data_IF_963430139301
#
_entry.id   IF_963430139301
#
_cell.length_a   1.000
_cell.length_b   1.000
_cell.length_c   1.000
_cell.angle_alpha   90.00
_cell.angle_beta   90.00
_cell.angle_gamma   90.00
#
_symmetry.space_group_name_H-M   'P 1'
#
loop_
_entity.id
_entity.type
_entity.pdbx_description
1 polymer ?
#
# COMPACT_ATOMS: atom_id res chain seq x y z
N UNK A 1 0.63 0.78 -9.68
CA UNK A 1 -1.32 0.51 -10.11
C UNK A 1 -1.60 1.05 -9.11
N UNK A 2 -2.77 1.84 -9.28
CA UNK A 2 -3.50 2.18 -8.14
C UNK A 2 -5.40 2.53 -8.63
N UNK A 3 -6.34 1.65 -7.98
CA UNK A 3 -7.25 1.52 -8.24
C UNK A 3 -8.47 2.14 -6.93
N UNK A 4 -8.92 3.51 -6.91
CA UNK A 4 -9.45 4.04 -5.97
C UNK A 4 -11.00 3.93 -6.28
N UNK A 5 -12.09 3.35 -5.17
CA UNK A 5 -12.94 3.77 -5.26
C UNK A 5 -13.74 4.88 -4.39
N UNK A 6 -14.35 6.16 -4.64
CA UNK A 6 -14.95 7.19 -4.21
C UNK A 6 -13.73 7.72 -3.12
N UNK A 7 -12.92 7.78 -3.38
CA UNK A 7 -11.64 8.02 -2.37
C UNK A 7 -12.00 7.43 -0.61
N UNK A 8 -12.68 6.05 -1.10
CA UNK A 8 -12.37 5.56 0.50
C UNK A 8 -11.68 4.72 0.25
N UNK A 9 -12.05 3.44 -0.63
CA UNK A 9 -11.41 2.60 -0.97
C UNK A 9 -10.16 2.41 -1.95
N UNK A 10 -8.84 1.78 -1.41
CA UNK A 10 -7.45 1.67 -2.71
C UNK A 10 -7.07 0.84 -2.28
N UNK A 11 -7.08 0.37 -3.80
CA UNK A 11 -6.45 -0.85 -3.89
C UNK A 11 -4.88 -0.34 -4.80
N UNK A 12 -3.83 -0.95 -4.13
CA UNK A 12 -2.39 -0.86 -5.11
C UNK A 12 -1.95 -2.27 -5.15
N UNK A 13 -1.64 -1.95 -6.38
CA UNK A 13 -0.76 -3.75 -7.22
C UNK A 13 0.71 -2.77 -7.99
N UNK A 14 1.52 -3.06 -7.64
CA UNK A 14 2.91 -2.83 -7.89
C UNK A 14 3.84 -4.31 -8.36
N UNK A 15 4.48 -3.87 -9.33
CA UNK A 15 5.56 -5.05 -9.28
C UNK A 15 6.96 -3.88 -9.13
N UNK A 16 8.25 -4.47 -8.48
CA UNK A 16 9.97 -4.10 -8.80
C UNK A 16 10.53 -4.97 -9.29
N UNK A 17 11.23 -4.07 -10.63
CA UNK A 17 12.32 -5.23 -10.89
C UNK A 17 13.25 -4.92 -10.60
N UNK A 18 14.47 -5.38 -9.74
CA UNK A 18 15.48 -4.93 -9.37
C UNK A 18 16.72 -5.11 -10.38
N UNK A 19 16.83 -4.35 -10.86
CA UNK A 19 18.09 -4.27 -11.82
C UNK A 19 19.96 -4.81 -11.37
N UNK A 20 19.66 -4.64 -10.04
CA UNK A 20 20.90 -5.15 -9.23
C UNK A 20 20.84 -6.74 -8.61
N UNK A 21 19.83 -7.07 -8.40
CA UNK A 21 19.42 -8.14 -7.48
C UNK A 21 19.15 -9.09 -8.56
N UNK A 22 18.53 -9.28 -9.85
CA UNK A 22 17.40 -9.96 -10.52
C UNK A 22 16.39 -10.27 -9.66
N UNK A 23 15.78 -9.89 -8.45
CA UNK A 23 14.81 -10.11 -7.68
C UNK A 23 13.43 -9.27 -8.24
N UNK A 24 12.10 -10.14 -8.57
CA UNK A 24 11.07 -9.88 -8.96
C UNK A 24 10.27 -9.58 -7.72
N UNK A 25 9.85 -8.22 -7.40
CA UNK A 25 9.23 -7.66 -6.30
C UNK A 25 7.49 -7.78 -6.34
N UNK A 26 7.04 -8.24 -6.31
CA UNK A 26 5.25 -8.19 -5.98
C UNK A 26 5.08 -7.48 -4.70
N UNK A 27 4.20 -5.95 -5.05
CA UNK A 27 3.31 -5.08 -4.26
C UNK A 27 2.35 -5.30 -4.38
N UNK A 28 1.18 -5.80 -3.41
CA UNK A 28 -0.07 -5.40 -3.10
C UNK A 28 -0.60 -4.34 -1.83
N UNK A 29 -1.71 -3.47 -1.88
CA UNK A 29 -1.61 -3.26 -0.95
C UNK A 29 -3.61 -2.62 -0.82
N UNK A 30 -3.67 -2.52 0.53
CA UNK A 30 -5.44 -2.07 0.23
C UNK A 30 -5.48 -0.92 1.48
N UNK A 31 -5.74 0.53 0.85
CA UNK A 31 -6.19 1.60 1.54
C UNK A 31 -7.63 1.66 1.92
N UNK A 32 -7.55 2.12 3.49
CA UNK A 32 -9.20 3.13 3.44
C UNK A 32 -9.35 4.23 3.80
N UNK A 33 -9.92 4.99 3.53
CA UNK A 33 -10.05 6.51 4.29
C UNK A 33 -11.23 6.83 4.66
N UNK A 34 -11.51 7.20 6.07
CA UNK A 34 -12.55 7.22 6.79
C UNK A 34 -12.52 8.27 7.46
N UNK A 35 -13.37 9.22 6.48
CA UNK A 35 -13.48 10.70 7.22
C UNK A 35 -14.57 10.33 8.57
N UNK A 36 -13.91 11.41 9.34
CA UNK A 36 -14.05 11.40 10.83
C UNK A 36 -14.38 13.19 11.26
N UNK A 37 -15.26 13.68 10.54
CA UNK A 37 -15.88 14.98 10.65
C UNK A 37 -14.70 15.97 10.07
N UNK A 38 -13.74 16.87 10.38
CA UNK A 38 -12.96 17.77 10.33
C UNK A 38 -11.55 16.94 10.02
N UNK A 39 -11.70 15.75 10.19
CA UNK A 39 -10.25 15.15 10.38
C UNK A 39 -10.42 13.34 9.68
N UNK A 40 -9.32 13.61 8.80
CA UNK A 40 -9.40 12.05 7.97
C UNK A 40 -8.44 11.39 8.42
N UNK A 41 -9.03 9.87 8.58
CA UNK A 41 -8.14 9.34 9.04
C UNK A 41 -7.70 8.02 7.46
N UNK A 42 -6.54 7.98 7.48
CA UNK A 42 -5.93 6.91 6.13
C UNK A 42 -5.65 5.31 6.64
N UNK A 43 -5.49 4.40 7.07
CA UNK A 43 -5.20 2.86 6.94
C UNK A 43 -4.95 2.17 5.89
N UNK A 44 -3.63 2.05 5.58
CA UNK A 44 -3.08 0.97 4.69
C UNK A 44 -2.34 0.07 4.57
N UNK A 45 -2.68 -1.05 4.65
CA UNK A 45 -2.41 -2.42 4.68
C UNK A 45 -1.38 -2.73 3.28
N UNK A 46 -0.47 -2.87 3.44
CA UNK A 46 0.57 -3.29 2.17
C UNK A 46 0.84 -4.92 2.27
N UNK A 47 1.25 -5.78 1.47
CA UNK A 47 2.24 -6.97 1.38
C UNK A 47 3.48 -6.81 0.22
N UNK A 48 4.67 -7.09 0.91
CA UNK A 48 5.45 -7.05 -0.38
C UNK A 48 6.33 -8.49 -0.44
N UNK A 49 6.45 -9.07 -1.60
CA UNK A 49 7.06 -10.43 -1.46
C UNK A 49 8.49 -10.31 -2.71
N UNK A 50 8.87 -11.06 -2.49
CA UNK A 50 10.54 -11.07 -3.20
C UNK A 50 11.30 -9.99 -3.26
N UNK A 51 11.57 -8.99 -2.10
CA UNK A 51 12.50 -7.80 -2.51
C UNK A 51 13.87 -9.07 -1.64
N UNK A 52 14.45 -7.73 -1.39
CA UNK A 52 15.71 -8.08 -0.13
C UNK A 52 14.77 -8.58 1.16
N UNK A 53 13.74 -8.74 1.72
CA UNK A 53 13.28 -9.17 2.62
C UNK A 53 11.97 -10.37 1.61
N UNK A 54 11.85 -11.50 2.26
CA UNK A 54 11.37 -13.08 1.12
C UNK A 54 9.49 -12.55 0.63
N UNK A 55 9.06 -11.84 2.46
CA UNK A 55 8.00 -11.58 2.53
C UNK A 55 7.87 -10.34 3.72
N UNK A 56 7.53 -9.20 3.39
CA UNK A 56 7.16 -8.03 4.23
C UNK A 56 5.68 -7.56 4.13
N UNK A 57 4.93 -7.48 5.39
CA UNK A 57 3.99 -6.65 5.99
C UNK A 57 4.50 -5.62 6.48
N UNK A 58 3.70 -4.68 5.86
CA UNK A 58 3.41 -3.11 6.61
C UNK A 58 1.90 -2.65 6.54
N UNK A 59 1.77 -1.83 8.11
CA UNK A 59 0.45 -1.56 8.36
C UNK A 59 0.60 0.25 8.69
N UNK A 60 0.33 1.20 7.70
CA UNK A 60 0.75 2.56 8.15
C UNK A 60 -0.85 2.97 8.30
N UNK A 61 -0.41 4.08 9.03
CA UNK A 61 -1.48 4.65 9.89
C UNK A 61 -1.13 6.82 9.86
N UNK A 62 -2.24 7.19 8.89
CA UNK A 62 -1.82 8.58 8.95
C UNK A 62 -3.08 9.45 9.11
N UNK A 63 -2.93 10.52 9.86
CA UNK A 63 -4.54 11.30 10.51
C UNK A 63 -3.91 12.74 9.83
N UNK A 64 -5.13 13.31 8.94
CA UNK A 64 -4.45 14.52 8.46
C UNK A 64 -5.93 15.41 8.76
N UNK A 65 -5.55 16.65 9.12
CA UNK A 65 -6.47 17.94 8.98
C UNK A 65 -7.10 18.53 8.09
#
# INVERSE_FOLDING_TARGET
MEAGLMDIIFLRGGYEFGRDDNVLALNTGLGFNIPAGNVKVKVDLAYSYGNYLPSTERVSLKVGF
#
